data_IF_136994578722
#
_entry.id   IF_136994578722
#
_cell.length_a   1.000
_cell.length_b   1.000
_cell.length_c   1.000
_cell.angle_alpha   90.00
_cell.angle_beta   90.00
_cell.angle_gamma   90.00
#
_symmetry.space_group_name_H-M   'P 1'
#
loop_
_entity.id
_entity.type
_entity.pdbx_description
1 polymer ?
#
# COMPACT_ATOMS: atom_id res chain seq x y z
N UNK A 1 1.15 15.61 -6.63
CA UNK A 1 1.05 14.83 -5.18
C UNK A 1 -0.53 14.29 -5.38
N UNK A 2 -1.68 14.29 -5.91
CA UNK A 2 -2.94 13.79 -5.76
C UNK A 2 -2.31 12.33 -6.69
N UNK A 3 -1.73 12.67 -8.00
CA UNK A 3 -1.34 11.55 -8.52
C UNK A 3 -0.33 10.41 -7.94
N UNK A 4 0.46 10.76 -7.28
CA UNK A 4 1.28 9.18 -6.79
C UNK A 4 0.16 9.21 -5.49
N UNK A 5 -0.73 9.65 -4.84
CA UNK A 5 -1.60 9.15 -3.85
C UNK A 5 -2.49 8.16 -4.27
N UNK A 6 -3.05 8.44 -5.85
CA UNK A 6 -4.18 7.78 -6.37
C UNK A 6 -2.98 6.04 -6.46
N UNK A 7 -1.33 6.05 -7.03
CA UNK A 7 -0.74 4.96 -6.91
C UNK A 7 -1.03 4.04 -5.87
N UNK A 8 -0.60 5.28 -4.99
CA UNK A 8 -0.73 4.57 -3.32
C UNK A 8 -1.66 3.49 -2.92
N UNK A 9 -3.35 4.32 -3.20
CA UNK A 9 -4.12 3.78 -3.08
C UNK A 9 -4.50 2.39 -3.73
N UNK A 10 -4.32 2.66 -4.82
CA UNK A 10 -4.18 1.27 -5.78
C UNK A 10 -3.36 0.34 -4.73
N UNK A 11 -2.25 0.88 -4.75
CA UNK A 11 -1.30 -0.19 -4.00
C UNK A 11 -2.01 -1.06 -2.69
N UNK A 12 -2.37 -0.14 -1.66
CA UNK A 12 -3.57 -0.33 -0.69
C UNK A 12 -3.85 -1.60 -1.02
N UNK A 13 -5.22 -1.47 -2.04
CA UNK A 13 -5.58 -2.20 -2.07
C UNK A 13 -5.72 -3.58 -2.75
N UNK A 14 -4.30 -3.59 -3.63
CA UNK A 14 -4.05 -4.60 -3.78
C UNK A 14 -3.67 -5.39 -2.84
N UNK A 15 -2.25 -4.68 -1.76
CA UNK A 15 -2.02 -5.29 -0.80
C UNK A 15 -2.98 -5.89 0.40
N UNK A 16 -3.64 -5.18 0.49
CA UNK A 16 -4.96 -5.57 1.71
C UNK A 16 -6.26 -6.44 1.29
N UNK A 17 -6.27 -6.23 0.14
CA UNK A 17 -7.92 -6.79 -0.29
C UNK A 17 -7.38 -8.27 -1.71
N UNK A 18 -6.31 -7.69 -2.00
CA UNK A 18 -6.12 -8.33 -2.96
C UNK A 18 -6.77 -8.16 -4.36
N UNK A 19 -7.26 -7.41 -4.57
CA UNK A 19 -7.59 -6.59 -5.42
C UNK A 19 -7.07 -6.14 -6.92
N UNK A 20 -7.03 -7.21 -7.99
CA UNK A 20 -6.26 -7.40 -8.84
C UNK A 20 -6.46 -6.28 -9.78
N UNK A 21 -7.75 -5.54 -10.03
CA UNK A 21 -8.38 -4.66 -10.79
C UNK A 21 -7.40 -3.46 -10.67
N UNK A 22 -7.02 -3.29 -9.02
CA UNK A 22 -6.23 -2.11 -8.79
C UNK A 22 -4.96 -2.21 -8.78
N UNK A 23 -4.36 -3.47 -8.80
CA UNK A 23 -2.84 -4.07 -9.33
C UNK A 23 -2.93 -3.70 -11.01
N UNK A 24 -3.42 -3.84 -11.96
CA UNK A 24 -4.01 -3.77 -13.39
C UNK A 24 -4.16 -2.05 -13.85
N UNK A 25 -5.16 -1.00 -12.84
CA UNK A 25 -5.17 0.11 -13.06
C UNK A 25 -3.56 0.60 -12.74
N UNK A 26 -3.43 0.10 -11.60
CA UNK A 26 -2.09 0.87 -11.22
C UNK A 26 -0.59 0.86 -12.28
N UNK A 27 -0.88 -0.18 -13.03
CA UNK A 27 0.21 -0.81 -13.83
C UNK A 27 -0.32 0.44 -15.01
N UNK A 28 -1.49 0.61 -15.68
CA UNK A 28 -1.84 1.91 -16.33
C UNK A 28 -1.37 2.95 -16.29
N UNK A 29 -2.06 3.06 -14.91
CA UNK A 29 -1.36 4.74 -14.69
C UNK A 29 -0.07 4.72 -14.83
N UNK A 30 1.09 3.79 -14.45
CA UNK A 30 2.36 4.35 -14.29
C UNK A 30 2.86 4.36 -15.79
N UNK A 31 1.96 3.81 -16.72
CA UNK A 31 2.73 4.20 -17.99
C UNK A 31 2.12 5.19 -18.60
N UNK A 32 0.78 5.64 -18.35
CA UNK A 32 0.13 6.71 -18.31
C UNK A 32 1.03 8.10 -17.78
N UNK A 33 1.14 8.46 -16.72
CA UNK A 33 2.07 8.90 -16.05
C UNK A 33 3.44 9.38 -16.28
N UNK A 34 4.43 8.05 -16.60
CA UNK A 34 5.25 8.63 -17.22
C UNK A 34 5.32 9.08 -18.72
N UNK A 35 4.19 8.85 -19.63
CA UNK A 35 3.92 9.65 -20.42
C UNK A 35 4.10 11.27 -20.58
N UNK A 36 3.30 11.55 -19.75
CA UNK A 36 3.04 12.90 -19.26
C UNK A 36 3.73 13.87 -17.97
N UNK A 37 4.85 12.81 -17.17
CA UNK A 37 5.67 13.41 -16.71
C UNK A 37 4.68 13.71 -15.22
N UNK A 38 4.00 12.41 -14.79
CA UNK A 38 3.77 12.88 -13.33
C UNK A 38 4.63 12.20 -12.13
N UNK A 39 4.78 12.53 -11.26
CA UNK A 39 5.11 11.70 -10.22
C UNK A 39 4.77 10.55 -9.78
N UNK A 40 5.54 9.36 -9.62
CA UNK A 40 5.15 7.95 -9.34
C UNK A 40 5.65 7.56 -8.01
N UNK A 41 7.19 7.73 -7.80
CA UNK A 41 7.53 7.72 -6.55
C UNK A 41 7.88 8.97 -5.11
N UNK A 42 8.25 8.60 -4.31
CA UNK A 42 8.73 9.72 -3.34
C UNK A 42 9.87 11.03 -3.92
N UNK A 43 10.79 10.11 -4.62
CA UNK A 43 12.00 10.86 -5.13
C UNK A 43 11.24 11.70 -6.23
N UNK A 44 10.26 11.61 -6.89
CA UNK A 44 9.62 11.93 -8.02
C UNK A 44 9.01 13.66 -7.20
N UNK A 45 8.79 13.18 -6.20
CA UNK A 45 8.16 14.10 -5.02
C UNK A 45 9.11 15.28 -4.54
N UNK A 46 10.48 15.21 -4.53
CA UNK A 46 11.76 15.87 -4.04
C UNK A 46 11.94 15.15 -2.67
N UNK A 47 11.22 13.51 -2.64
CA UNK A 47 11.30 13.04 -1.07
C UNK A 47 12.41 12.35 -1.00
N UNK A 48 13.52 11.99 -1.76
CA UNK A 48 13.91 10.90 -1.80
C UNK A 48 15.04 10.56 -0.74
N UNK A 49 15.30 11.31 0.11
CA UNK A 49 15.47 11.67 1.62
C UNK A 49 14.51 11.34 2.75
N UNK A 50 13.84 11.69 2.53
CA UNK A 50 13.02 11.21 3.67
C UNK A 50 13.42 10.12 4.51
N UNK A 51 13.64 10.33 6.12
CA UNK A 51 13.85 9.27 6.68
C UNK A 51 12.45 8.75 7.04
N UNK A 52 12.48 7.53 7.90
CA UNK A 52 11.92 6.77 7.96
C UNK A 52 10.51 7.06 8.93
N UNK A 53 11.40 7.98 10.08
CA UNK A 53 10.57 8.76 11.06
C UNK A 53 9.68 9.68 10.58
N UNK A 54 9.93 10.60 9.54
CA UNK A 54 9.27 11.45 8.67
C UNK A 54 8.16 10.85 8.20
N UNK A 55 8.56 9.38 7.43
CA UNK A 55 7.41 9.25 6.47
C UNK A 55 6.46 8.39 7.56
N UNK A 56 7.05 7.92 8.63
CA UNK A 56 5.74 7.42 9.59
C UNK A 56 4.59 8.42 10.12
N UNK A 57 5.66 9.59 10.46
CA UNK A 57 4.83 10.92 10.72
C UNK A 57 3.73 11.24 10.08
N UNK A 58 4.02 11.35 8.33
CA UNK A 58 3.42 11.16 7.27
C UNK A 58 2.18 10.61 6.86
N UNK A 59 2.36 8.83 7.89
CA UNK A 59 1.38 8.32 7.43
C UNK A 59 0.34 8.39 8.46
N UNK A 60 0.86 8.40 10.22
CA UNK A 60 -0.09 8.85 10.58
C UNK A 60 -0.73 9.72 10.92
N UNK A 61 -0.30 11.29 10.24
CA UNK A 61 -1.37 12.05 10.03
C UNK A 61 -2.20 11.51 8.70
N UNK A 62 -2.27 10.62 8.14
CA UNK A 62 -3.00 10.79 7.16
C UNK A 62 -3.98 9.61 7.68
N UNK A 63 -3.81 8.83 8.78
CA UNK A 63 -4.55 7.74 9.52
C UNK A 63 -5.25 8.36 10.44
N UNK A 64 -5.37 9.70 11.05
CA UNK A 64 -5.80 10.10 12.16
C UNK A 64 -7.30 10.11 11.82
N UNK A 65 -7.98 9.97 13.23
CA UNK A 65 -9.94 9.66 12.83
C UNK A 65 -10.22 10.43 11.54
N UNK A 66 -10.25 11.52 11.86
CA UNK A 66 -11.01 12.78 10.70
C UNK A 66 -10.68 12.60 9.66
N UNK A 67 -9.77 11.71 9.24
CA UNK A 67 -8.72 11.75 7.65
C UNK A 67 -9.75 11.11 6.52
N UNK A 68 -10.12 11.79 5.31
CA UNK A 68 -10.43 10.87 4.38
C UNK A 68 -9.81 9.69 3.47
N UNK A 69 -9.17 9.24 4.40
CA UNK A 69 -8.36 7.61 4.08
C UNK A 69 -9.42 7.10 4.71
N UNK A 70 -10.30 7.21 5.62
CA UNK A 70 -11.21 6.13 6.37
C UNK A 70 -12.55 6.36 5.35
N UNK A 71 -12.54 6.78 4.27
CA UNK A 71 -13.47 6.53 3.38
C UNK A 71 -13.36 5.22 2.04
N UNK A 72 -12.12 4.74 2.46
CA UNK A 72 -11.52 3.29 2.05
C UNK A 72 -12.49 2.04 2.39
N UNK A 73 -12.91 1.11 1.96
CA UNK A 73 -13.92 0.32 2.19
C UNK A 73 -12.95 -1.26 3.26
N UNK A 74 -12.05 -0.44 4.15
CA UNK A 74 -10.90 -1.39 4.92
C UNK A 74 -10.03 -0.52 5.67
N UNK A 75 -9.94 -0.71 6.91
CA UNK A 75 -9.09 -0.10 7.53
C UNK A 75 -8.03 0.58 7.28
N UNK A 76 -7.32 1.16 7.41
CA UNK A 76 -5.32 1.47 7.03
C UNK A 76 -4.69 1.59 8.58
N UNK A 77 -3.57 1.21 8.48
CA UNK A 77 -2.88 1.27 9.70
C UNK A 77 -1.61 2.42 9.17
N UNK A 78 -0.97 3.62 9.78
CA UNK A 78 0.60 3.88 9.40
C UNK A 78 1.17 3.40 8.66
N UNK A 79 1.06 2.12 9.26
CA UNK A 79 2.27 0.90 8.16
C UNK A 79 2.10 0.50 7.38
N UNK A 80 0.84 0.02 7.03
CA UNK A 80 0.31 -0.33 6.18
C UNK A 80 0.38 0.58 4.85
N UNK A 81 0.20 1.63 5.08
CA UNK A 81 0.20 3.19 4.04
C UNK A 81 1.88 3.36 4.03
N UNK A 82 2.55 3.43 4.79
CA UNK A 82 3.97 3.35 5.00
C UNK A 82 4.07 2.59 3.72
N UNK A 83 4.23 1.08 4.10
CA UNK A 83 4.60 0.19 2.62
C UNK A 83 3.81 0.65 1.49
N UNK A 84 2.82 0.87 1.38
CA UNK A 84 2.00 1.27 0.17
C UNK A 84 2.98 2.33 -0.75
N UNK A 85 3.46 4.03 0.15
CA UNK A 85 4.34 4.55 0.01
C UNK A 85 5.40 4.24 -1.25
N UNK A 86 6.37 3.30 0.04
CA UNK A 86 7.71 2.60 -0.92
C UNK A 86 7.57 1.67 -2.13
N UNK A 87 6.49 0.97 -2.31
CA UNK A 87 6.46 0.01 -2.98
C UNK A 87 5.50 0.30 -4.01
N UNK A 88 5.10 1.96 -4.62
CA UNK A 88 4.25 1.90 -5.36
C UNK A 88 4.70 1.16 -6.75
N UNK A 89 5.66 1.18 -7.07
CA UNK A 89 6.36 1.09 -8.56
C UNK A 89 6.67 -0.78 -8.56
N UNK A 90 6.60 -1.60 -7.06
CA UNK A 90 6.78 -2.51 -7.45
C UNK A 90 5.98 -3.59 -8.18
N UNK A 91 6.43 -4.53 -9.26
CA UNK A 91 5.88 -5.45 -9.47
C UNK A 91 4.79 -6.04 -8.85
N UNK A 92 3.80 -6.46 -9.57
CA UNK A 92 2.54 -7.68 -9.55
C UNK A 92 3.51 -9.15 -9.03
N UNK A 93 3.99 -9.71 -7.94
CA UNK A 93 4.75 -10.94 -8.05
C UNK A 93 3.40 -11.61 -7.81
N UNK A 94 3.93 -12.80 -8.96
CA UNK A 94 2.91 -14.15 -8.57
C UNK A 94 3.15 -14.48 -7.42
N UNK A 95 2.15 -14.37 -6.35
CA UNK A 95 2.27 -15.19 -4.78
C UNK A 95 2.84 -14.72 -4.02
N UNK A 96 2.48 -14.20 -2.43
CA UNK A 96 2.77 -14.83 -1.40
C UNK A 96 1.31 -15.06 -0.11
N UNK A 97 0.13 -15.12 -0.91
CA UNK A 97 -0.90 -15.59 -0.16
C UNK A 97 -0.76 -17.11 0.07
N UNK A 98 0.05 -17.96 0.67
CA UNK A 98 0.33 -19.35 1.03
C UNK A 98 0.94 -19.18 2.71
N UNK A 99 1.35 -18.81 3.83
CA UNK A 99 1.49 -19.36 5.05
C UNK A 99 1.40 -18.02 5.62
N UNK A 100 0.00 -17.73 5.76
CA UNK A 100 -0.64 -17.43 6.78
C UNK A 100 -1.41 -18.50 7.54
N UNK A 101 -1.20 -19.40 8.68
CA UNK A 101 -2.14 -20.48 8.93
C UNK A 101 -3.50 -20.31 8.97
N UNK A 102 -4.34 -20.46 8.52
CA UNK A 102 -6.25 -20.08 8.75
C UNK A 102 -6.39 -20.29 10.59
N UNK A 103 -7.24 -19.85 10.73
CA UNK A 103 -7.60 -19.52 12.64
C UNK A 103 -7.89 -21.34 12.89
N UNK A 104 -8.25 -22.05 11.86
CA UNK A 104 -8.21 -23.61 12.06
C UNK A 104 -7.11 -24.43 12.67
N UNK A 105 -5.97 -23.98 11.73
CA UNK A 105 -4.75 -24.67 11.59
C UNK A 105 -4.28 -24.38 12.83
N UNK A 106 -4.46 -22.62 13.55
CA UNK A 106 -3.92 -22.46 15.19
C UNK A 106 -4.46 -23.49 16.18
N UNK A 107 -6.16 -23.81 16.01
CA UNK A 107 -6.63 -24.76 17.22
C UNK A 107 -5.14 -26.06 17.35
N UNK A 108 -5.21 -26.46 16.55
CA UNK A 108 -4.14 -28.19 16.45
C UNK A 108 -3.10 -27.85 16.69
N UNK A 109 -2.29 -26.54 17.05
CA UNK A 109 -0.99 -26.60 17.38
C UNK A 109 -1.30 -26.35 19.15
N UNK A 110 -2.45 -26.13 19.50
CA UNK A 110 -3.02 -25.94 20.90
C UNK A 110 -3.24 -27.83 21.78
N UNK A 111 -3.40 -28.68 20.85
CA UNK A 111 -3.50 -29.57 21.77
C UNK A 111 -2.45 -30.33 21.76
N UNK A 112 -1.33 -30.15 21.63
CA UNK A 112 0.40 -30.78 21.32
C UNK A 112 0.90 -30.40 22.48
N UNK A 113 0.64 -29.24 23.19
CA UNK A 113 1.09 -29.14 24.97
C UNK A 113 0.75 -29.64 26.13
#
# INVERSE_FOLDING_TARGET
>A
KVAYGILVQLRLEEMLQGNQLAAAARQQLHSFYTEIGLPQTLDDLGLGNITLAELRQAAEVACRENSDIHHLPFPVTPEQLMAAMVSTTTPVGDSQIKNIPSLGELGELRELG
#
